data_IF_041237227692
#
_entry.id   IF_041237227692
#
_cell.length_a   1.000
_cell.length_b   1.000
_cell.length_c   1.000
_cell.angle_alpha   90.00
_cell.angle_beta   90.00
_cell.angle_gamma   90.00
#
_symmetry.space_group_name_H-M   'P 1'
#
loop_
_entity.id
_entity.type
_entity.pdbx_description
1 polymer ?
#
# COMPACT_ATOMS: atom_id res chain seq x y z
N UNK A 1 34.19 -4.45 -35.93
CA UNK A 1 33.03 -4.58 -35.97
C UNK A 1 31.89 -4.45 -35.11
N UNK A 2 31.68 -3.19 -34.30
CA UNK A 2 30.80 -2.77 -33.50
C UNK A 2 29.55 -3.30 -33.29
N UNK A 3 29.30 -4.27 -32.44
CA UNK A 3 28.14 -5.11 -32.00
C UNK A 3 27.31 -3.98 -31.37
N UNK A 4 26.02 -3.75 -32.16
CA UNK A 4 25.20 -2.89 -31.17
C UNK A 4 24.44 -3.47 -30.57
N UNK A 5 24.51 -3.31 -29.26
CA UNK A 5 23.98 -3.75 -28.16
C UNK A 5 22.65 -2.95 -27.54
N UNK A 6 21.69 -2.53 -28.77
CA UNK A 6 20.87 -1.99 -28.32
C UNK A 6 19.27 -2.44 -29.13
N UNK A 7 19.77 -4.10 -29.60
CA UNK A 7 18.74 -4.20 -29.77
C UNK A 7 17.35 -5.61 -29.17
N UNK A 8 18.53 -6.17 -28.31
CA UNK A 8 17.44 -7.38 -27.42
C UNK A 8 16.59 -7.05 -26.03
N UNK A 9 15.95 -5.87 -26.09
CA UNK A 9 15.57 -5.35 -24.86
C UNK A 9 14.11 -5.68 -24.95
N UNK A 10 14.03 -6.35 -26.46
CA UNK A 10 12.37 -7.27 -26.91
C UNK A 10 12.34 -7.96 -27.22
N UNK A 11 12.55 -8.80 -25.95
CA UNK A 11 11.98 -10.05 -25.18
C UNK A 11 10.31 -10.04 -26.13
N UNK A 12 10.09 -10.57 -27.14
CA UNK A 12 8.69 -11.05 -27.20
C UNK A 12 8.53 -11.84 -26.33
N UNK A 13 7.86 -11.51 -25.48
CA UNK A 13 7.14 -12.87 -24.60
C UNK A 13 6.12 -13.46 -25.22
N UNK A 14 6.37 -14.77 -25.71
CA UNK A 14 5.53 -15.64 -26.21
C UNK A 14 5.40 -16.49 -25.64
N UNK A 15 4.14 -16.35 -24.81
CA UNK A 15 2.74 -16.63 -24.12
C UNK A 15 1.55 -16.48 -24.55
N UNK A 16 1.01 -17.94 -24.74
CA UNK A 16 -0.48 -17.86 -25.54
C UNK A 16 -1.32 -16.36 -25.23
N UNK A 17 -2.28 -16.63 -26.02
CA UNK A 17 -3.44 -15.52 -25.45
C UNK A 17 -4.41 -15.63 -24.30
N UNK A 18 -3.77 -17.00 -23.84
CA UNK A 18 -4.54 -17.83 -22.98
C UNK A 18 -3.91 -17.34 -21.31
N UNK A 19 -2.50 -17.71 -21.42
CA UNK A 19 -1.90 -17.17 -20.59
C UNK A 19 -1.73 -16.01 -20.22
N UNK A 20 -1.47 -15.20 -21.16
CA UNK A 20 -1.98 -13.37 -21.23
C UNK A 20 -3.14 -13.42 -20.11
N UNK A 21 -4.11 -13.78 -20.71
CA UNK A 21 -5.51 -13.72 -19.92
C UNK A 21 -5.77 -13.60 -18.34
N UNK A 22 -4.77 -15.06 -18.20
CA UNK A 22 -4.67 -15.47 -16.68
C UNK A 22 -3.43 -14.48 -16.17
N UNK A 23 -2.12 -14.07 -16.49
CA UNK A 23 -1.72 -13.10 -16.24
C UNK A 23 -2.58 -11.67 -15.24
N UNK A 24 -3.05 -10.97 -16.50
CA UNK A 24 -3.83 -10.20 -16.25
C UNK A 24 -4.79 -10.01 -15.14
N UNK A 25 -5.82 -11.56 -15.07
CA UNK A 25 -6.61 -11.59 -13.85
C UNK A 25 -5.30 -11.70 -12.42
N UNK A 26 -4.46 -12.28 -12.90
CA UNK A 26 -4.22 -12.20 -11.08
C UNK A 26 -3.22 -11.10 -10.93
N UNK A 27 -3.26 -10.12 -11.83
CA UNK A 27 -2.37 -9.27 -11.50
C UNK A 27 -3.68 -8.00 -10.93
N UNK A 28 -4.81 -8.27 -11.48
CA UNK A 28 -5.98 -7.73 -10.92
C UNK A 28 -6.45 -8.19 -9.91
N UNK A 29 -6.68 -9.24 -9.00
CA UNK A 29 -6.48 -9.98 -8.23
C UNK A 29 -5.89 -9.59 -7.20
N UNK A 30 -4.53 -9.45 -6.85
CA UNK A 30 -3.69 -8.93 -6.37
C UNK A 30 -4.03 -7.58 -5.82
N UNK A 31 -4.07 -6.45 -7.15
CA UNK A 31 -4.25 -4.91 -6.90
C UNK A 31 -5.71 -5.05 -6.34
N UNK A 32 -6.93 -5.41 -6.35
CA UNK A 32 -8.33 -5.34 -5.98
C UNK A 32 -7.87 -6.11 -4.42
N UNK A 33 -6.87 -7.06 -4.31
CA UNK A 33 -7.04 -7.72 -2.51
C UNK A 33 -6.08 -6.63 -1.95
N UNK A 34 -5.57 -5.78 -2.31
CA UNK A 34 -4.37 -4.70 -1.55
C UNK A 34 -5.22 -3.76 -1.49
N UNK A 35 -5.99 -3.05 -2.51
CA UNK A 35 -7.27 -1.87 -2.20
C UNK A 35 -7.95 -2.40 -1.10
N UNK A 36 -8.82 -2.92 -1.11
CA UNK A 36 -9.40 -3.50 -0.30
C UNK A 36 -9.14 -3.81 1.10
N UNK A 37 -7.98 -4.09 1.28
CA UNK A 37 -7.40 -4.12 2.74
C UNK A 37 -6.90 -2.79 3.01
N UNK A 38 -6.64 -1.81 2.45
CA UNK A 38 -6.10 -0.35 2.58
C UNK A 38 -7.59 0.16 3.07
N UNK A 39 -8.47 -0.23 2.19
CA UNK A 39 -9.75 0.98 2.62
C UNK A 39 -10.54 0.14 3.93
N UNK A 40 -9.79 -1.27 4.24
CA UNK A 40 -10.45 -1.99 5.43
C UNK A 40 -9.75 -1.42 6.88
N UNK A 41 -8.54 -0.79 6.75
CA UNK A 41 -7.75 -0.49 7.77
C UNK A 41 -7.81 0.95 8.21
N UNK A 42 -7.97 1.95 6.42
CA UNK A 42 -8.50 3.07 7.03
C UNK A 42 -9.74 3.14 7.63
N UNK A 43 -10.77 2.20 7.82
CA UNK A 43 -12.22 2.11 7.76
C UNK A 43 -12.56 1.92 9.35
N UNK A 44 -11.33 0.79 9.83
CA UNK A 44 -11.05 0.45 11.20
C UNK A 44 -10.69 1.72 11.78
N UNK A 45 -9.87 2.25 11.40
CA UNK A 45 -9.17 3.64 12.08
C UNK A 45 -9.56 4.55 11.94
N UNK A 46 -10.89 5.27 11.48
CA UNK A 46 -11.21 6.44 10.99
C UNK A 46 -11.57 7.46 11.88
N UNK A 47 -11.54 6.59 13.28
CA UNK A 47 -11.23 7.53 14.05
C UNK A 47 -10.28 8.88 13.70
N UNK A 48 -8.53 7.94 13.80
CA UNK A 48 -7.56 8.45 13.99
C UNK A 48 -7.65 8.90 12.74
N UNK A 49 -8.36 8.79 11.67
CA UNK A 49 -8.06 9.08 10.43
C UNK A 49 -8.92 10.79 10.54
N UNK A 50 -9.98 10.97 11.19
CA UNK A 50 -11.15 12.14 11.35
C UNK A 50 -9.70 12.73 12.25
N UNK A 51 -9.07 12.66 13.60
CA UNK A 51 -8.19 13.27 14.19
C UNK A 51 -6.74 13.77 13.48
N UNK A 52 -5.98 13.15 12.70
CA UNK A 52 -5.64 13.68 11.45
C UNK A 52 -5.97 14.44 10.76
N UNK A 53 -7.34 14.64 10.31
CA UNK A 53 -7.90 15.86 9.44
C UNK A 53 -7.89 17.00 10.15
N UNK A 54 -8.40 16.78 11.28
CA UNK A 54 -8.45 17.80 12.10
C UNK A 54 -7.50 19.19 12.57
N UNK A 55 -6.20 17.99 12.78
CA UNK A 55 -5.24 18.29 13.04
C UNK A 55 -4.42 19.19 11.58
N UNK A 56 -4.30 18.56 11.09
CA UNK A 56 -4.39 19.02 9.23
C UNK A 56 -4.98 20.79 8.85
N UNK A 57 -6.25 21.08 9.50
CA UNK A 57 -7.07 22.09 8.80
C UNK A 57 -6.76 22.77 10.14
N UNK A 58 -5.75 22.63 11.52
CA UNK A 58 -5.51 23.79 11.92
C UNK A 58 -4.16 23.59 12.05
N UNK A 59 -3.15 23.09 11.70
CA UNK A 59 -1.56 23.11 11.02
C UNK A 59 -0.72 23.13 9.85
N UNK A 60 -1.92 23.04 8.66
CA UNK A 60 -1.62 22.80 7.88
C UNK A 60 -0.44 21.86 7.27
N UNK A 61 -0.28 21.22 7.88
CA UNK A 61 1.25 20.60 8.13
C UNK A 61 1.38 20.18 9.14
N UNK A 62 1.63 18.04 9.10
CA UNK A 62 2.00 17.59 10.13
C UNK A 62 3.06 17.22 9.71
N UNK A 63 4.13 16.88 10.45
CA UNK A 63 5.44 15.94 10.49
C UNK A 63 5.23 14.71 10.77
N UNK A 64 6.21 13.67 10.36
CA UNK A 64 6.25 11.86 10.76
C UNK A 64 5.96 11.74 12.55
N UNK A 65 6.83 12.58 13.34
CA UNK A 65 6.81 12.69 14.38
C UNK A 65 5.43 12.90 15.13
N UNK A 66 4.84 13.77 14.71
CA UNK A 66 3.52 13.83 14.93
C UNK A 66 2.15 13.30 14.51
N UNK A 67 1.95 12.88 13.72
CA UNK A 67 1.64 11.48 12.60
C UNK A 67 1.53 10.46 13.99
N UNK A 68 2.99 9.22 14.49
CA UNK A 68 3.27 8.77 14.95
C UNK A 68 2.35 9.24 16.15
N UNK A 69 2.74 10.35 17.41
CA UNK A 69 1.89 10.84 18.20
C UNK A 69 0.40 10.69 18.19
N UNK A 70 -0.17 10.95 17.19
CA UNK A 70 -1.88 10.97 16.70
C UNK A 70 -2.30 9.00 17.08
N UNK A 71 -0.88 8.66 16.21
CA UNK A 71 -0.91 6.97 16.16
C UNK A 71 -1.25 6.24 17.19
N UNK A 72 -0.46 6.81 17.87
CA UNK A 72 -0.21 6.12 19.34
C UNK A 72 -0.95 6.51 20.56
N UNK A 73 -1.37 7.72 20.13
CA UNK A 73 -2.86 8.35 21.52
C UNK A 73 -4.26 7.51 21.08
N UNK A 74 -4.52 7.54 20.09
CA UNK A 74 -5.43 6.99 19.58
C UNK A 74 -5.80 5.50 18.46
N UNK A 75 -4.50 4.76 17.97
CA UNK A 75 -4.10 3.87 17.77
C UNK A 75 -4.71 2.33 18.63
N UNK A 76 -4.12 2.66 20.12
CA UNK A 76 -4.22 1.76 21.18
C UNK A 76 -5.88 1.33 21.33
N UNK A 77 -6.88 2.29 20.67
CA UNK A 77 -7.84 1.54 21.05
C UNK A 77 -8.74 0.68 20.34
N UNK A 78 -8.08 0.99 18.84
CA UNK A 78 -8.63 -0.31 17.78
C UNK A 78 -7.38 -1.24 17.74
N UNK A 79 -7.11 -2.23 18.30
CA UNK A 79 -6.27 -2.99 18.14
C UNK A 79 -6.13 -3.72 16.98
N UNK A 80 -5.21 -3.29 16.14
CA UNK A 80 -4.48 -3.37 15.00
C UNK A 80 -3.02 -3.05 14.78
N UNK A 81 -2.66 -2.59 15.81
CA UNK A 81 -0.88 -2.18 15.42
C UNK A 81 -0.39 -3.22 16.54
N UNK A 82 -0.97 -3.88 17.52
CA UNK A 82 -0.44 -4.81 18.46
C UNK A 82 0.17 -5.83 17.12
N UNK A 83 -0.29 -5.94 16.28
CA UNK A 83 -0.35 -7.45 15.69
C UNK A 83 1.34 -7.11 14.72
N UNK A 84 1.58 -6.24 14.67
CA UNK A 84 2.91 -6.22 13.23
C UNK A 84 4.34 -5.81 14.42
N UNK A 85 4.29 -5.72 15.79
CA UNK A 85 5.58 -5.82 16.51
C UNK A 85 5.74 -6.76 16.92
N UNK A 86 4.90 -8.11 16.67
CA UNK A 86 4.89 -9.57 17.41
C UNK A 86 5.53 -10.63 16.63
N UNK A 87 5.56 -10.28 15.33
CA UNK A 87 5.89 -11.05 14.33
C UNK A 87 7.41 -10.75 13.82
N UNK A 88 8.51 -10.29 14.18
CA UNK A 88 9.49 -10.51 14.09
C UNK A 88 10.62 -10.73 15.36
N UNK A 89 10.60 -11.26 16.00
CA UNK A 89 10.61 -11.84 17.51
C UNK A 89 11.49 -13.24 17.27
#
# INVERSE_FOLDING_TARGET
>A
EEIFLGRDFTQRVDYSETTAVQIDNEVRRVIMEAYEHAKLLLRRNVEVLHKMAEALLEREVLDGAEIDDILRQYGSQNGGLRGAAAATA
#
